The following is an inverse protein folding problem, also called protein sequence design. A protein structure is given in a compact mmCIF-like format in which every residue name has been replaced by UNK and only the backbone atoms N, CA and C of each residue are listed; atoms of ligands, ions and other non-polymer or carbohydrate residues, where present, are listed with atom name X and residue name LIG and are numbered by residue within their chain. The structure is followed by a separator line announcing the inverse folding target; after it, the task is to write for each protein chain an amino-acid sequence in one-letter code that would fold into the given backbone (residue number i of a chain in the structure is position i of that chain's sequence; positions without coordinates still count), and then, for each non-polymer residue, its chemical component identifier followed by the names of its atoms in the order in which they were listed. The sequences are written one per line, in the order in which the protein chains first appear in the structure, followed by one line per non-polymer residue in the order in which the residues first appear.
data_IF_510201833627
#
_entry.id   IF_510201833627
#
_cell.length_a   1.000
_cell.length_b   1.000
_cell.length_c   1.000
_cell.angle_alpha   90.00
_cell.angle_beta   90.00
_cell.angle_gamma   90.00
#
_symmetry.space_group_name_H-M   'P 1'
#
loop_
_entity.id
_entity.type
_entity.pdbx_description
1 polymer ?
#
# COMPACT_ATOMS: atom_id res chain seq x y z
N UNK A 1 -19.32 -19.36 -17.96
CA UNK A 1 -19.01 -19.62 -16.66
C UNK A 1 -19.49 -18.18 -15.71
N UNK A 2 -20.07 -19.21 -14.99
CA UNK A 2 -20.56 -18.33 -13.66
C UNK A 2 -19.38 -17.87 -13.02
N UNK A 3 -19.15 -16.30 -13.43
CA UNK A 3 -18.27 -15.78 -11.59
C UNK A 3 -19.54 -14.85 -10.91
N UNK A 4 -20.67 -15.72 -10.46
CA UNK A 4 -20.89 -15.15 -9.45
C UNK A 4 -19.91 -15.19 -8.07
N UNK A 5 -19.19 -14.20 -7.92
CA UNK A 5 -18.71 -13.72 -6.24
C UNK A 5 -19.48 -14.14 -5.63
N UNK A 6 -19.21 -15.18 -4.68
CA UNK A 6 -20.31 -15.68 -3.34
C UNK A 6 -20.21 -14.56 -2.87
N UNK A 7 -20.71 -13.92 -2.56
CA UNK A 7 -21.49 -12.61 -1.16
C UNK A 7 -22.35 -13.31 -0.90
N UNK A 8 -22.49 -13.18 0.67
CA UNK A 8 -23.94 -13.31 1.88
C UNK A 8 -24.49 -11.69 1.51
N UNK A 9 -25.56 -12.11 0.88
CA UNK A 9 -26.49 -10.82 0.69
C UNK A 9 -27.09 -10.13 2.49
N UNK A 10 -27.21 -10.80 3.01
CA UNK A 10 -27.53 -10.30 4.76
C UNK A 10 -26.69 -10.02 5.51
N UNK A 11 -25.26 -9.58 4.67
CA UNK A 11 -24.25 -8.51 5.08
C UNK A 11 -24.19 -7.42 4.98
N UNK A 12 -24.72 -7.13 3.54
CA UNK A 12 -25.21 -5.68 2.57
C UNK A 12 -26.71 -4.74 3.22
N UNK A 13 -26.43 -3.51 3.56
CA UNK A 13 -27.49 -2.86 3.78
C UNK A 13 -27.56 -1.80 2.56
N UNK A 14 -29.52 -2.18 1.89
CA UNK A 14 -29.49 -0.81 1.08
C UNK A 14 -30.75 0.06 1.84
N UNK A 15 -30.28 1.24 1.15
CA UNK A 15 -31.21 2.40 1.58
C UNK A 15 -31.56 2.77 0.71
N UNK A 16 -33.08 2.58 1.19
CA UNK A 16 -34.48 2.93 -0.15
C UNK A 16 -34.99 4.38 0.51
N UNK A 17 -34.86 5.04 -0.79
CA UNK A 17 -35.27 6.51 -0.24
C UNK A 17 -36.39 6.66 -1.59
N UNK A 18 -37.53 7.25 -1.53
CA UNK A 18 -38.49 7.42 -2.46
C UNK A 18 -39.71 8.01 -1.17
N UNK A 19 -40.20 9.49 -1.78
CA UNK A 19 -41.23 10.15 -0.79
C UNK A 19 -42.92 9.42 -1.27
N UNK A 20 -42.51 8.52 -2.29
CA UNK A 20 -44.25 7.68 -3.00
C UNK A 20 -43.80 6.63 -2.22
N UNK A 21 -44.49 6.07 -1.18
CA UNK A 21 -44.67 4.85 0.28
C UNK A 21 -44.65 3.34 -0.88
N UNK A 22 -45.77 3.73 -1.82
CA UNK A 22 -45.85 2.42 -2.55
C UNK A 22 -44.37 1.60 -3.41
N UNK A 23 -43.66 2.63 -3.61
CA UNK A 23 -42.03 2.82 -4.53
C UNK A 23 -41.26 1.88 -2.98
N UNK A 24 -41.06 2.19 -2.00
CA UNK A 24 -40.39 2.00 -0.98
C UNK A 24 -40.90 0.59 -0.86
N UNK A 25 -42.15 0.20 -0.48
CA UNK A 25 -42.93 -1.10 -0.21
C UNK A 25 -42.31 -2.19 -0.88
N UNK A 26 -42.65 -1.86 -2.58
CA UNK A 26 -42.31 -2.89 -3.25
C UNK A 26 -40.73 -3.01 -3.36
N UNK A 27 -39.69 -2.27 -3.56
CA UNK A 27 -38.65 -1.91 -3.52
C UNK A 27 -37.81 -2.92 -2.58
N UNK A 28 -38.61 -2.71 -1.12
CA UNK A 28 -38.32 -3.30 0.16
C UNK A 28 -38.56 -4.84 -0.03
N UNK A 29 -39.76 -5.48 -0.72
CA UNK A 29 -40.19 -6.68 -0.98
C UNK A 29 -39.71 -7.31 -1.83
N UNK A 30 -39.18 -6.64 -3.04
CA UNK A 30 -38.40 -7.28 -4.27
C UNK A 30 -36.69 -7.56 -3.11
N UNK A 31 -35.98 -6.83 -2.70
CA UNK A 31 -35.11 -6.61 -2.16
C UNK A 31 -34.49 -7.52 -0.78
N UNK A 32 -35.91 -7.67 -0.43
CA UNK A 32 -35.71 -8.69 0.67
C UNK A 32 -35.59 -10.24 0.49
N UNK A 33 -36.22 -10.41 -0.46
CA UNK A 33 -36.50 -11.70 -1.03
C UNK A 33 -35.81 -12.29 -1.34
N UNK A 34 -34.19 -11.28 -1.64
CA UNK A 34 -32.77 -11.59 -2.07
C UNK A 34 -32.00 -11.47 -0.46
N UNK A 35 -32.37 -11.85 0.45
CA UNK A 35 -31.97 -11.37 1.69
C UNK A 35 -30.93 -9.90 2.39
N UNK A 36 -30.94 -9.53 1.24
CA UNK A 36 -30.71 -7.75 1.55
C UNK A 36 -31.27 -6.82 3.07
N UNK A 37 -30.16 -6.30 3.76
CA UNK A 37 -30.92 -5.50 4.88
C UNK A 37 -31.38 -4.05 4.71
N UNK A 38 -32.56 -3.73 4.98
CA UNK A 38 -33.42 -2.59 4.26
C UNK A 38 -33.53 -1.43 5.26
N UNK A 39 -33.07 -0.60 4.71
CA UNK A 39 -33.59 0.71 5.67
C UNK A 39 -34.43 1.34 4.64
N UNK A 40 -34.73 2.47 4.98
CA UNK A 40 -35.55 3.70 4.09
C UNK A 40 -35.89 5.08 4.63
N UNK A 41 -36.05 5.97 3.84
CA UNK A 41 -36.28 7.20 4.09
C UNK A 41 -37.53 7.35 3.09
N UNK A 42 -38.26 8.54 3.38
CA UNK A 42 -39.30 8.94 2.24
C UNK A 42 -38.94 10.54 2.24
N UNK A 43 -37.93 11.14 2.84
CA UNK A 43 -37.40 12.35 2.18
C UNK A 43 -36.01 12.68 2.12
N UNK A 44 -35.46 13.98 1.44
CA UNK A 44 -34.11 13.65 1.31
C UNK A 44 -33.37 14.19 3.27
N UNK A 45 -33.97 15.15 3.70
CA UNK A 45 -33.17 14.94 5.38
C UNK A 45 -33.12 13.57 6.26
N UNK A 46 -34.54 12.89 5.75
CA UNK A 46 -34.14 11.42 6.45
C UNK A 46 -33.26 10.92 5.77
N UNK A 47 -33.11 10.63 4.82
CA UNK A 47 -31.80 10.34 3.83
C UNK A 47 -30.27 10.32 4.14
N UNK A 48 -30.00 11.62 4.77
CA UNK A 48 -29.01 11.75 5.64
C UNK A 48 -29.14 11.27 6.31
N UNK A 49 -29.99 11.82 7.21
CA UNK A 49 -29.91 11.47 8.51
C UNK A 49 -29.49 9.36 8.98
N UNK A 50 -30.29 9.09 8.13
CA UNK A 50 -30.26 7.26 7.84
C UNK A 50 -28.96 7.17 7.54
N UNK A 51 -28.71 7.56 6.41
CA UNK A 51 -26.87 7.31 6.56
C UNK A 51 -25.63 7.46 7.62
N UNK A 52 -26.67 8.43 8.26
CA UNK A 52 -25.34 8.31 9.12
C UNK A 52 -25.54 7.36 10.54
N UNK A 53 -26.83 6.74 10.31
CA UNK A 53 -27.43 5.85 11.64
C UNK A 53 -27.31 4.41 11.31
N UNK A 54 -27.77 4.07 10.03
CA UNK A 54 -27.30 2.99 9.32
C UNK A 54 -26.51 2.45 8.45
N UNK A 55 -26.11 3.55 8.25
CA UNK A 55 -24.46 3.05 7.47
C UNK A 55 -24.37 2.13 6.57
N UNK A 56 -26.00 2.57 5.46
CA UNK A 56 -26.08 1.98 3.90
C UNK A 56 -24.66 1.60 3.19
N UNK A 57 -24.01 0.16 3.20
CA UNK A 57 -23.84 0.14 1.29
C UNK A 57 -24.03 0.41 0.24
N UNK A 58 -25.13 0.35 -0.23
CA UNK A 58 -25.96 1.27 -0.99
C UNK A 58 -27.14 2.20 -1.19
N UNK A 59 -27.16 2.87 -1.54
CA UNK A 59 -28.20 3.67 -1.98
C UNK A 59 -29.46 3.46 -2.65
N UNK A 60 -30.33 3.71 -3.06
CA UNK A 60 -31.52 4.12 -3.57
C UNK A 60 -32.11 4.57 -3.68
N UNK A 61 -31.86 5.97 -4.70
CA UNK A 61 -32.23 7.21 -4.31
C UNK A 61 -33.38 7.74 -5.12
N UNK A 62 -34.37 8.09 -4.85
CA UNK A 62 -35.46 9.16 -5.80
C UNK A 62 -34.70 10.44 -6.54
N UNK A 63 -34.51 11.23 -7.44
CA UNK A 63 -34.46 12.03 -7.93
C UNK A 63 -35.31 13.13 -7.65
N UNK A 64 -36.94 12.77 -8.09
CA UNK A 64 -37.97 13.71 -7.56
C UNK A 64 -38.63 13.38 -6.10
N UNK A 65 -38.55 14.34 -5.05
CA UNK A 65 -38.82 14.87 -4.17
C UNK A 65 -39.01 15.91 -3.88
N UNK A 66 -40.19 15.95 -2.84
CA UNK A 66 -40.45 17.30 -2.34
C UNK A 66 -39.32 18.32 -1.46
N UNK A 67 -38.92 19.55 -1.69
CA UNK A 67 -37.97 19.57 -0.57
C UNK A 67 -36.46 19.55 -1.05
N UNK A 68 -35.79 18.29 -0.61
CA UNK A 68 -34.55 18.16 -0.93
C UNK A 68 -34.62 17.39 -1.76
N UNK A 69 -34.17 17.72 -3.16
CA UNK A 69 -34.07 16.68 -4.17
C UNK A 69 -32.80 15.76 -4.19
N UNK A 70 -32.80 14.41 -5.35
CA UNK A 70 -31.86 13.40 -4.65
C UNK A 70 -30.74 13.49 -5.62
N UNK A 71 -30.21 14.83 -6.61
CA UNK A 71 -29.17 15.40 -6.70
C UNK A 71 -28.74 16.27 -5.57
N UNK A 72 -29.28 17.00 -4.58
CA UNK A 72 -28.92 17.80 -3.64
C UNK A 72 -28.70 16.65 -2.68
N UNK A 73 -28.90 15.16 -2.41
CA UNK A 73 -28.75 14.64 -1.21
C UNK A 73 -27.61 13.89 -1.59
N UNK A 74 -27.22 13.84 -2.97
CA UNK A 74 -26.06 12.91 -3.77
C UNK A 74 -24.93 13.70 -3.42
N UNK A 75 -25.27 14.83 -3.95
CA UNK A 75 -23.88 16.01 -3.74
C UNK A 75 -23.68 16.46 -2.35
N UNK A 76 -24.78 16.32 -1.22
CA UNK A 76 -24.18 16.51 0.02
C UNK A 76 -23.21 15.46 0.50
N UNK A 77 -23.76 14.17 0.07
CA UNK A 77 -23.01 12.69 0.48
C UNK A 77 -21.82 12.25 -0.12
N UNK A 78 -21.44 12.89 -1.48
CA UNK A 78 -20.08 13.22 -1.84
C UNK A 78 -19.71 14.36 -1.66
N UNK A 79 -19.90 15.42 -0.43
CA UNK A 79 -18.77 16.11 -0.16
C UNK A 79 -17.95 15.65 1.06
N UNK A 80 -18.90 14.80 1.91
CA UNK A 80 -18.46 14.35 2.88
C UNK A 80 -17.50 12.99 2.79
N UNK A 81 -16.31 13.25 3.35
CA UNK A 81 -15.56 12.06 3.26
C UNK A 81 -16.06 10.59 4.07
N UNK A 82 -16.64 10.74 4.53
CA UNK A 82 -17.18 9.12 5.19
C UNK A 82 -18.63 8.78 4.60
N UNK A 83 -18.91 9.71 3.65
CA UNK A 83 -20.42 9.03 2.77
C UNK A 83 -20.14 8.54 0.82
N UNK A 84 -18.71 9.92 0.91
CA UNK A 84 -18.56 10.13 -0.34
C UNK A 84 -18.23 8.61 -0.89
N UNK A 85 -18.04 7.64 -0.71
CA UNK A 85 -17.78 6.31 -1.73
C UNK A 85 -19.02 5.51 -1.24
N UNK A 86 -20.04 5.31 -0.82
CA UNK A 86 -21.42 5.09 -0.89
C UNK A 86 -21.91 5.27 -2.53
N UNK A 87 -21.78 4.21 -2.99
CA UNK A 87 -22.80 3.60 -3.97
C UNK A 87 -24.12 4.41 -4.14
N UNK A 88 -24.48 5.56 -5.36
CA UNK A 88 -25.43 5.91 -5.33
C UNK A 88 -26.57 5.23 -6.72
N UNK A 89 -27.78 4.57 -6.64
CA UNK A 89 -28.46 4.66 -7.78
C UNK A 89 -29.56 5.06 -7.79
N UNK A 90 -29.47 5.87 -8.88
CA UNK A 90 -30.85 6.85 -8.37
C UNK A 90 -31.92 6.10 -9.46
N UNK A 91 -33.13 6.35 -8.72
CA UNK A 91 -34.54 5.52 -9.35
C UNK A 91 -35.37 6.97 -10.17
N UNK A 92 -35.51 7.54 -11.38
CA UNK A 92 -35.78 8.62 -12.17
C UNK A 92 -37.21 8.27 -13.18
N UNK A 93 -37.97 8.92 -13.63
CA UNK A 93 -38.85 9.09 -14.18
C UNK A 93 -38.43 9.81 -15.70
N UNK A 94 -37.38 10.58 -15.48
CA UNK A 94 -36.54 11.57 -16.31
C UNK A 94 -35.71 10.34 -17.94
N UNK A 95 -36.05 11.16 -18.53
CA UNK A 95 -35.76 10.53 -19.51
C UNK A 95 -34.38 10.93 -20.60
N UNK A 96 -34.55 12.67 -20.35
CA UNK A 96 -33.58 13.51 -21.25
C UNK A 96 -32.11 13.35 -20.59
N UNK A 97 -31.30 13.12 -21.90
CA UNK A 97 -30.00 12.86 -21.41
C UNK A 97 -29.12 13.74 -20.47
N UNK A 98 -29.97 14.93 -20.97
CA UNK A 98 -29.47 15.97 -19.77
C UNK A 98 -29.40 15.90 -18.14
N UNK A 99 -30.34 14.82 -17.76
CA UNK A 99 -30.79 14.46 -16.86
C UNK A 99 -29.59 13.41 -16.26
N UNK A 100 -29.53 12.59 -16.89
CA UNK A 100 -28.39 11.61 -16.84
C UNK A 100 -27.27 11.96 -16.91
N UNK A 101 -26.84 13.58 -17.42
CA UNK A 101 -25.63 13.74 -16.95
C UNK A 101 -25.21 14.73 -16.01
N UNK A 102 -26.20 14.89 -15.49
CA UNK A 102 -26.39 15.67 -14.39
C UNK A 102 -26.06 14.98 -13.25
N UNK A 103 -26.92 13.24 -13.15
CA UNK A 103 -26.99 12.57 -12.27
C UNK A 103 -25.33 12.39 -11.83
N UNK A 104 -24.64 11.75 -12.93
CA UNK A 104 -23.47 11.15 -13.37
C UNK A 104 -22.15 12.77 -12.53
N UNK A 105 -22.91 13.72 -12.69
CA UNK A 105 -21.79 14.66 -12.45
C UNK A 105 -22.00 14.91 -10.82
N UNK A 106 -23.52 14.66 -10.43
CA UNK A 106 -23.93 14.70 -8.72
C UNK A 106 -23.06 13.16 -8.47
N UNK A 107 -22.58 12.41 -9.18
CA UNK A 107 -22.10 11.12 -7.99
C UNK A 107 -22.90 9.98 -7.91
N UNK A 108 -23.61 9.98 -9.10
CA UNK A 108 -24.00 8.71 -9.29
C UNK A 108 -23.43 7.80 -9.79
N UNK A 109 -23.58 6.55 -9.33
CA UNK A 109 -22.94 4.97 -10.22
C UNK A 109 -24.12 4.71 -11.21
N UNK A 110 -25.37 4.39 -10.97
CA UNK A 110 -25.93 3.75 -12.33
C UNK A 110 -27.02 4.58 -11.90
N UNK A 111 -28.79 4.05 -12.61
CA UNK A 111 -29.64 4.48 -12.66
C UNK A 111 -30.96 3.53 -13.25
N UNK A 112 -32.21 3.62 -12.92
CA UNK A 112 -33.19 2.97 -13.09
C UNK A 112 -34.17 3.88 -13.51
N UNK A 113 -35.04 3.48 -14.68
CA UNK A 113 -36.01 4.43 -15.02
C UNK A 113 -37.05 3.84 -14.63
N UNK A 114 -38.29 4.68 -13.48
CA UNK A 114 -39.84 4.39 -13.28
C UNK A 114 -40.80 4.87 -14.64
N UNK A 115 -41.58 3.69 -14.63
CA UNK A 115 -41.84 2.47 -13.86
C UNK A 115 -40.79 1.31 -13.80
N UNK A 116 -40.44 0.91 -12.63
CA UNK A 116 -39.40 0.08 -12.07
C UNK A 116 -39.45 -1.44 -12.13
N UNK A 117 -39.02 -2.04 -13.48
CA UNK A 117 -38.95 -3.49 -14.49
C UNK A 117 -37.57 -4.44 -13.25
N UNK A 118 -38.79 -5.51 -12.97
CA UNK A 118 -37.87 -6.25 -11.66
C UNK A 118 -36.74 -6.67 -11.89
N UNK A 119 -36.30 -7.01 -12.82
CA UNK A 119 -35.17 -7.72 -13.76
C UNK A 119 -34.20 -6.83 -14.20
N UNK A 120 -34.36 -5.71 -14.45
CA UNK A 120 -33.36 -4.36 -14.92
C UNK A 120 -32.87 -3.74 -13.03
N UNK A 121 -33.99 -3.59 -12.23
CA UNK A 121 -33.84 -3.62 -10.86
C UNK A 121 -32.82 -4.57 -10.18
N UNK A 122 -33.22 -5.65 -10.19
CA UNK A 122 -31.98 -6.62 -9.37
C UNK A 122 -31.10 -6.93 -10.02
N UNK A 123 -30.35 -7.01 -11.22
CA UNK A 123 -29.54 -6.98 -11.96
C UNK A 123 -28.31 -5.99 -11.90
N UNK A 124 -28.67 -4.39 -11.65
CA UNK A 124 -28.18 -3.65 -11.58
C UNK A 124 -27.72 -2.96 -9.69
N UNK A 125 -29.17 -3.59 -8.89
CA UNK A 125 -28.44 -3.95 -7.67
C UNK A 125 -27.54 -4.90 -7.25
N UNK A 126 -27.99 -6.21 -7.75
CA UNK A 126 -26.63 -7.47 -7.61
C UNK A 126 -25.43 -6.92 -8.29
N UNK A 127 -25.41 -6.30 -9.44
CA UNK A 127 -23.89 -5.83 -10.16
C UNK A 127 -23.18 -4.37 -9.18
N UNK A 128 -24.05 -3.52 -8.49
CA UNK A 128 -23.16 -2.53 -7.55
C UNK A 128 -22.93 -3.12 -6.55
N UNK A 129 -23.38 -4.30 -5.61
CA UNK A 129 -23.27 -4.81 -4.74
C UNK A 129 -21.68 -5.44 -4.85
N UNK A 130 -21.46 -6.68 -6.10
CA UNK A 130 -20.57 -7.41 -6.72
C UNK A 130 -19.66 -6.77 -6.36
N UNK A 131 -19.59 -5.17 -7.40
CA UNK A 131 -18.97 -4.38 -7.04
C UNK A 131 -18.31 -4.07 -5.41
N UNK A 132 -19.39 -3.75 -4.82
CA UNK A 132 -18.64 -3.41 -3.32
C UNK A 132 -17.88 -4.63 -2.83
N UNK A 133 -18.59 -6.09 -2.73
CA UNK A 133 -17.61 -6.48 -2.44
C UNK A 133 -16.43 -7.76 -2.59
N UNK A 134 -16.30 -7.24 -4.14
CA UNK A 134 -14.49 -6.84 -4.74
C UNK A 134 -14.17 -6.13 -4.07
N UNK A 135 -14.72 -4.86 -4.01
CA UNK A 135 -13.50 -3.94 -3.12
C UNK A 135 -13.54 -4.75 -1.76
N UNK A 136 -14.00 -4.80 -1.19
CA UNK A 136 -14.18 -5.12 0.14
C UNK A 136 -12.41 -6.53 0.31
N UNK A 137 -13.03 -7.41 -0.46
CA UNK A 137 -12.19 -8.14 -0.77
C UNK A 137 -10.54 -7.90 -1.63
N UNK A 138 -10.51 -7.27 -2.17
CA UNK A 138 -8.76 -6.26 -2.49
C UNK A 138 -8.96 -5.57 -0.88
N UNK A 139 -9.60 -4.51 -0.39
CA UNK A 139 -8.38 -3.88 0.98
C UNK A 139 -8.32 -4.85 1.84
N UNK A 140 -9.24 -5.72 2.23
CA UNK A 140 -8.85 -7.22 3.24
C UNK A 140 -7.62 -7.76 2.86
N UNK A 141 -7.67 -8.01 1.63
CA UNK A 141 -5.96 -8.94 1.28
C UNK A 141 -5.02 -8.13 1.39
N UNK A 142 -5.28 -6.55 0.46
CA UNK A 142 -4.08 -6.07 0.99
C UNK A 142 -3.33 -6.15 2.41
N UNK A 143 -4.70 -5.17 3.60
CA UNK A 143 -4.23 -5.18 4.46
C UNK A 143 -3.38 -6.80 5.10
N UNK A 144 -3.66 -7.47 5.08
CA UNK A 144 -3.22 -8.87 5.19
C UNK A 144 -1.68 -9.01 4.53
N UNK A 145 -1.61 -8.98 3.15
CA UNK A 145 -0.27 -8.79 2.94
C UNK A 145 0.50 -7.81 3.46
N UNK A 146 0.29 -6.27 3.63
CA UNK A 146 1.04 -5.71 4.43
C UNK A 146 1.00 -6.06 5.90
N UNK A 147 0.38 -6.69 6.55
CA UNK A 147 0.75 -6.98 8.08
C UNK A 147 1.49 -8.06 7.46
N UNK A 148 1.68 -8.89 6.45
CA UNK A 148 2.69 -10.24 6.65
C UNK A 148 3.61 -9.79 6.28
N UNK A 149 4.17 -8.96 5.06
CA UNK A 149 5.23 -8.10 4.83
C UNK A 149 6.34 -7.50 5.56
N UNK A 150 5.25 -6.66 6.97
CA UNK A 150 6.17 -6.06 8.29
C UNK A 150 6.14 -6.82 9.00
N UNK A 151 5.29 -7.81 9.66
CA UNK A 151 5.76 -9.06 10.43
C UNK A 151 7.57 -9.95 9.95
N UNK A 152 7.37 -9.85 8.56
CA UNK A 152 8.72 -10.69 7.95
C UNK A 152 10.13 -9.78 8.22
N UNK A 153 9.51 -8.26 7.88
CA UNK A 153 10.84 -7.36 7.57
C UNK A 153 11.27 -6.94 9.49
N UNK A 154 10.41 -7.22 10.30
CA UNK A 154 10.55 -6.85 11.33
C UNK A 154 11.22 -7.89 11.92
N UNK A 155 10.80 -10.07 11.55
CA UNK A 155 11.35 -10.98 11.88
C UNK A 155 13.25 -10.73 11.51
N UNK A 156 13.31 -10.16 10.38
CA UNK A 156 14.69 -9.96 9.38
C UNK A 156 15.31 -9.21 10.39
N UNK A 157 14.94 -8.08 10.75
CA UNK A 157 15.62 -7.05 11.70
C UNK A 157 16.11 -7.64 13.12
N UNK A 158 15.17 -8.31 13.63
CA UNK A 158 15.54 -8.64 14.88
C UNK A 158 16.76 -9.58 14.63
N UNK A 159 17.02 -10.90 14.08
CA UNK A 159 17.56 -12.13 13.84
C UNK A 159 18.70 -11.48 13.24
N UNK A 160 18.98 -10.35 12.21
CA UNK A 160 20.23 -9.92 12.10
C UNK A 160 20.55 -9.02 13.42
N UNK A 161 20.05 -8.42 14.08
CA UNK A 161 20.80 -7.52 15.10
C UNK A 161 21.37 -8.42 16.40
N UNK A 162 20.38 -9.85 16.46
CA UNK A 162 21.22 -11.07 17.85
C UNK A 162 21.97 -11.45 16.83
N UNK A 163 22.77 -12.06 15.59
CA UNK A 163 23.44 -12.22 15.24
C UNK A 163 24.70 -11.28 15.04
N UNK A 164 24.21 -10.01 15.27
CA UNK A 164 25.58 -9.09 14.55
C UNK A 164 26.51 -9.18 16.31
N UNK A 165 25.48 -9.25 17.38
CA UNK A 165 26.33 -9.20 18.03
C UNK A 165 27.83 -10.59 18.77
N UNK A 166 27.20 -11.40 18.42
CA UNK A 166 28.02 -12.83 18.49
C UNK A 166 29.04 -13.33 17.67
N UNK A 167 28.66 -12.61 16.22
CA UNK A 167 29.44 -12.01 15.21
C UNK A 167 30.91 -11.26 15.16
N UNK A 168 30.26 -10.28 15.68
CA UNK A 168 31.63 -9.25 16.07
C UNK A 168 32.45 -9.55 17.49
N UNK A 169 32.03 -10.18 18.17
CA UNK A 169 32.94 -10.84 19.57
C UNK A 169 33.74 -12.39 18.48
N UNK A 170 33.06 -12.91 18.06
CA UNK A 170 34.45 -13.51 17.61
C UNK A 170 35.46 -12.67 16.45
N UNK A 171 34.64 -12.26 15.63
CA UNK A 171 35.82 -11.12 14.76
C UNK A 171 36.80 -10.59 15.93
N UNK A 172 36.26 -10.00 17.27
CA UNK A 172 37.10 -9.37 17.89
C UNK A 172 38.30 -10.23 18.77
N UNK A 173 37.76 -11.49 18.58
CA UNK A 173 38.74 -12.61 19.18
C UNK A 173 39.76 -13.08 18.00
N UNK A 174 39.44 -13.01 16.91
CA UNK A 174 40.07 -13.62 15.86
C UNK A 174 41.19 -12.44 15.65
N UNK A 175 40.77 -10.84 15.32
CA UNK A 175 42.03 -9.94 15.13
C UNK A 175 42.63 -9.68 16.48
N UNK A 176 42.48 -10.06 17.92
CA UNK A 176 43.51 -9.82 18.91
C UNK A 176 44.15 -11.05 18.74
N UNK A 177 43.93 -12.43 17.97
CA UNK A 177 44.74 -13.52 18.34
C UNK A 177 46.10 -13.54 16.76
N UNK A 178 45.58 -12.86 15.98
CA UNK A 178 46.64 -12.55 14.54
C UNK A 178 47.10 -11.20 14.74
N UNK A 179 47.23 -10.14 16.07
CA UNK A 179 48.16 -9.30 16.41
C UNK A 179 48.95 -9.71 17.37
N UNK A 180 48.51 -11.51 18.27
CA UNK A 180 49.18 -10.90 19.50
C UNK A 180 50.16 -12.89 18.63
N UNK A 181 49.73 -13.13 18.01
CA UNK A 181 50.46 -14.39 17.44
C UNK A 181 50.81 -14.12 16.17
N UNK A 182 52.17 -14.11 15.97
CA UNK A 182 52.76 -13.66 14.70
C UNK A 182 53.28 -15.32 14.12
N UNK A 183 52.92 -15.22 13.02
CA UNK A 183 53.07 -16.45 12.08
C UNK A 183 54.57 -17.04 12.32
N UNK A 184 55.61 -16.62 13.02
CA UNK A 184 56.74 -17.29 13.09
C UNK A 184 56.39 -18.03 14.65
N UNK A 185 55.47 -17.90 15.39
CA UNK A 185 55.17 -18.61 16.78
C UNK A 185 54.32 -19.41 16.76
N UNK A 186 53.63 -19.47 15.70
CA UNK A 186 52.28 -20.80 15.30
C UNK A 186 52.30 -21.49 14.07
N UNK A 187 52.99 -21.15 13.27
CA UNK A 187 53.82 -21.86 12.21
C UNK A 187 52.82 -21.34 11.19
N UNK A 188 53.19 -21.58 9.63
CA UNK A 188 52.44 -20.78 8.58
C UNK A 188 51.21 -20.98 8.53
N UNK A 189 50.13 -22.62 8.72
CA UNK A 189 49.48 -22.80 8.12
C UNK A 189 48.35 -22.67 9.11
N UNK A 190 48.78 -22.59 10.09
CA UNK A 190 47.91 -22.04 11.51
C UNK A 190 47.42 -20.86 11.32
N UNK A 191 48.60 -20.16 10.88
CA UNK A 191 48.43 -18.35 10.24
C UNK A 191 47.30 -18.25 9.23
N UNK A 192 47.40 -19.07 8.35
CA UNK A 192 46.68 -18.80 7.04
C UNK A 192 45.37 -19.18 7.63
N UNK A 193 45.29 -20.45 8.36
CA UNK A 193 44.00 -20.30 8.96
C UNK A 193 42.85 -19.39 9.85
N UNK A 194 43.73 -18.56 10.60
CA UNK A 194 43.29 -17.90 11.30
C UNK A 194 43.12 -16.35 10.35
N UNK A 195 43.97 -16.41 9.46
CA UNK A 195 43.37 -14.97 8.36
C UNK A 195 41.93 -15.32 7.59
N UNK A 196 41.91 -16.73 7.01
CA UNK A 196 40.93 -17.29 6.69
C UNK A 196 39.71 -17.66 7.70
N UNK A 197 39.58 -17.93 8.70
CA UNK A 197 38.65 -17.64 9.30
C UNK A 197 37.87 -16.45 10.11
N UNK A 198 38.93 -14.86 10.00
CA UNK A 198 38.23 -13.60 10.17
C UNK A 198 38.05 -13.10 9.27
N UNK A 199 38.57 -13.56 7.45
CA UNK A 199 37.87 -13.42 6.08
C UNK A 199 36.39 -13.55 6.22
N UNK A 200 36.28 -14.76 6.55
CA UNK A 200 34.95 -15.52 6.33
C UNK A 200 33.91 -15.02 7.47
N UNK A 201 34.32 -14.00 8.57
CA UNK A 201 33.94 -13.78 9.88
C UNK A 201 33.55 -12.12 9.10
N UNK A 202 34.50 -11.36 8.34
CA UNK A 202 33.84 -10.21 7.82
C UNK A 202 32.88 -10.31 6.72
N UNK A 203 32.99 -11.00 6.06
CA UNK A 203 31.69 -11.53 5.19
C UNK A 203 30.54 -12.26 5.55
N UNK A 204 30.59 -12.52 6.63
CA UNK A 204 29.06 -12.77 7.33
C UNK A 204 28.40 -11.34 8.19
N UNK A 205 29.41 -10.72 8.48
CA UNK A 205 29.48 -9.57 9.29
C UNK A 205 28.46 -8.53 8.17
N UNK A 206 29.01 -8.59 6.96
CA UNK A 206 29.07 -7.20 6.08
C UNK A 206 27.52 -8.17 5.71
N UNK A 207 27.37 -9.49 5.33
CA UNK A 207 25.78 -9.83 4.82
C UNK A 207 25.35 -9.07 5.81
N UNK A 208 25.22 -9.38 7.33
CA UNK A 208 24.00 -9.20 8.25
C UNK A 208 24.17 -7.71 7.88
N UNK A 209 24.93 -6.55 7.70
CA UNK A 209 25.05 -5.50 7.73
C UNK A 209 24.44 -4.88 6.45
N UNK A 210 24.03 -5.57 5.33
CA UNK A 210 23.78 -5.18 3.81
C UNK A 210 22.20 -5.74 4.36
N UNK A 211 22.02 -6.94 4.77
CA UNK A 211 20.61 -7.21 5.39
C UNK A 211 19.58 -6.55 6.35
N UNK A 212 20.50 -5.64 7.19
CA UNK A 212 19.74 -4.83 7.86
C UNK A 212 19.28 -3.63 7.19
N UNK A 213 20.54 -2.81 6.73
CA UNK A 213 20.38 -2.19 5.61
C UNK A 213 19.01 -1.82 4.21
N UNK A 214 19.10 -3.67 3.90
CA UNK A 214 17.86 -3.40 2.97
C UNK A 214 16.56 -3.56 3.93
N UNK A 215 16.16 -4.27 5.11
CA UNK A 215 15.28 -4.36 5.27
C UNK A 215 14.41 -3.03 5.91
N UNK A 216 15.65 -2.19 6.44
CA UNK A 216 15.20 -0.62 6.82
C UNK A 216 14.72 0.15 5.90
N UNK A 217 15.35 0.25 4.41
CA UNK A 217 15.34 0.25 3.70
C UNK A 217 13.31 -0.16 2.64
N UNK A 218 12.95 -1.59 3.05
CA UNK A 218 11.92 -1.92 2.72
C UNK A 218 10.78 -1.10 3.71
N UNK A 219 10.97 -1.16 5.18
CA UNK A 219 10.08 -0.39 6.24
C UNK A 219 9.85 0.87 5.96
N UNK A 220 10.60 1.54 4.46
CA UNK A 220 10.66 3.24 4.40
C UNK A 220 11.09 3.93 5.50
N UNK A 221 11.90 3.19 6.72
CA UNK A 221 12.71 3.74 7.70
C UNK A 221 13.99 4.08 7.17
N UNK A 222 14.30 4.55 5.59
CA UNK A 222 15.38 5.68 5.79
C UNK A 222 15.06 6.59 5.62
N UNK A 223 15.01 7.38 6.95
CA UNK A 223 15.34 9.21 6.79
C UNK A 223 16.51 8.99 6.14
N UNK A 224 16.16 9.54 4.77
CA UNK A 224 17.29 10.01 3.89
C UNK A 224 17.50 11.54 4.43
N UNK A 225 18.89 11.65 4.77
CA UNK A 225 18.85 12.81 5.45
C UNK A 225 19.70 13.51 4.26
N UNK A 226 18.59 14.20 3.21
CA UNK A 226 19.43 15.23 2.24
C UNK A 226 20.36 16.42 2.89
N UNK A 227 21.84 16.25 2.43
CA UNK A 227 22.78 17.34 2.86
C UNK A 227 23.94 17.66 1.57
N UNK A 228 23.94 18.91 1.95
CA UNK A 228 24.83 19.07 0.48
C UNK A 228 26.33 18.96 1.11
N UNK A 229 27.07 18.29 0.00
CA UNK A 229 28.17 17.77 0.57
C UNK A 229 28.99 17.44 -1.09
N UNK A 230 30.45 17.59 -0.85
CA UNK A 230 31.68 17.67 -1.71
C UNK A 230 31.21 16.07 -2.44
N UNK A 231 31.03 15.54 -3.69
CA UNK A 231 31.15 14.32 -4.10
C UNK A 231 32.59 13.71 -4.17
N UNK A 232 33.39 14.89 -4.64
CA UNK A 232 34.80 14.76 -4.88
C UNK A 232 35.26 13.34 -4.22
N UNK A 233 35.50 13.91 -3.09
CA UNK A 233 36.57 12.92 -1.58
C UNK A 233 35.93 11.60 -1.81
N UNK A 234 34.42 11.39 -2.17
CA UNK A 234 33.66 10.16 -2.24
C UNK A 234 34.15 9.25 -3.16
N UNK A 235 34.24 10.00 -4.75
CA UNK A 235 34.91 9.54 -5.67
C UNK A 235 36.47 9.19 -5.90
N UNK A 236 37.60 9.91 -5.36
CA UNK A 236 38.69 9.85 -4.86
C UNK A 236 38.92 8.33 -4.22
N UNK A 237 37.92 8.12 -2.69
CA UNK A 237 37.93 7.19 -2.33
C UNK A 237 37.85 5.76 -3.55
N UNK A 238 36.77 5.60 -4.05
CA UNK A 238 36.23 4.52 -5.05
C UNK A 238 37.49 4.65 -6.01
N UNK A 239 38.19 5.64 -6.37
CA UNK A 239 38.92 5.31 -7.58
C UNK A 239 40.87 4.71 -6.38
N UNK A 240 40.52 5.09 -5.59
CA UNK A 240 41.79 4.46 -5.04
C UNK A 240 41.61 3.26 -4.98
N UNK A 241 40.69 2.54 -4.39
CA UNK A 241 39.96 0.72 -4.72
C UNK A 241 40.63 0.01 -5.22
N UNK A 242 39.85 0.72 -6.73
CA UNK A 242 40.26 0.43 -8.10
C UNK A 242 41.33 0.29 -8.32
N UNK A 243 42.49 1.54 -8.40
CA UNK A 243 43.44 1.45 -9.05
C UNK A 243 44.85 0.39 -8.47
N UNK A 244 44.36 -0.18 -7.39
CA UNK A 244 45.10 -1.26 -7.09
C UNK A 244 44.67 -2.15 -7.98
N UNK A 245 43.75 -2.65 -7.96
CA UNK A 245 43.10 -3.88 -8.89
C UNK A 245 43.54 -3.52 -10.55
N UNK A 246 43.41 -2.13 -11.07
CA UNK A 246 43.56 -1.58 -12.46
C UNK A 246 45.24 -2.06 -12.42
N UNK A 247 46.26 -1.68 -11.27
CA UNK A 247 47.97 -2.10 -11.91
C UNK A 247 48.22 -3.34 -11.93
N UNK A 248 47.41 -4.12 -10.97
CA UNK A 248 48.01 -5.64 -11.14
C UNK A 248 46.95 -6.41 -12.54
N UNK A 249 46.46 -5.53 -13.45
CA UNK A 249 46.20 -6.05 -14.86
C UNK A 249 46.39 -5.20 -15.55
N UNK A 250 47.38 -4.09 -15.57
CA UNK A 250 48.19 -3.47 -16.36
C UNK A 250 47.44 -2.25 -17.20
N UNK A 251 45.95 -2.05 -16.56
CA UNK A 251 44.97 -0.67 -17.21
C UNK A 251 45.16 -0.07 -16.42
N UNK A 252 45.58 0.87 -17.05
CA UNK A 252 45.75 2.40 -16.71
C UNK A 252 44.06 3.56 -16.45
N UNK A 253 43.70 3.89 -15.45
CA UNK A 253 42.33 4.54 -14.87
C UNK A 253 43.17 5.98 -15.30
N UNK A 254 42.40 6.72 -16.36
CA UNK A 254 42.51 8.24 -16.39
C UNK A 254 40.92 8.60 -15.52
N UNK A 255 41.34 9.54 -15.03
CA UNK A 255 40.04 10.10 -14.39
C UNK A 255 39.88 11.24 -14.90
N UNK A 256 38.93 12.04 -15.05
CA UNK A 256 38.04 13.58 -15.42
C UNK A 256 37.43 13.90 -14.08
N UNK A 257 37.24 14.83 -13.83
CA UNK A 257 36.49 15.06 -12.12
C UNK A 257 36.65 16.38 -12.04
N UNK A 258 35.83 17.62 -11.33
CA UNK A 258 36.22 18.64 -11.60
C UNK A 258 36.64 18.70 -9.62
N UNK A 259 37.88 20.18 -9.48
CA UNK A 259 38.00 20.46 -8.01
C UNK A 259 36.80 20.24 -7.23
N UNK A 260 35.98 20.24 -7.09
CA UNK A 260 34.64 20.03 -6.13
C UNK A 260 33.71 20.16 -7.23
N UNK A 261 32.69 19.17 -6.38
CA UNK A 261 31.22 18.41 -7.04
C UNK A 261 30.29 18.85 -6.11
N UNK A 262 29.82 20.14 -5.58
CA UNK A 262 28.67 19.77 -4.99
C UNK A 262 27.53 19.26 -5.07
N UNK A 263 26.49 18.22 -4.46
CA UNK A 263 25.35 17.18 -4.68
C UNK A 263 24.75 17.47 -3.28
N UNK A 264 23.15 17.50 -3.73
CA UNK A 264 22.18 17.84 -2.66
C UNK A 264 21.81 15.88 -2.62
N UNK A 265 22.44 15.19 -1.69
CA UNK A 265 22.04 14.05 -1.61
C UNK A 265 22.07 13.41 0.02
N UNK A 266 22.17 12.15 0.51
CA UNK A 266 22.44 11.09 1.00
C UNK A 266 23.74 10.84 1.14
N UNK A 267 24.74 11.67 2.04
CA UNK A 267 25.92 11.01 1.97
C UNK A 267 26.57 9.90 2.18
N UNK A 268 25.52 9.34 3.51
CA UNK A 268 26.07 7.79 3.47
C UNK A 268 25.18 6.73 2.22
N UNK A 269 24.25 7.03 1.65
CA UNK A 269 24.06 6.53 0.36
C UNK A 269 24.93 6.20 -0.55
N UNK A 270 25.71 7.35 -0.44
CA UNK A 270 26.95 7.75 -1.83
C UNK A 270 28.05 6.40 -1.61
N UNK A 271 28.30 6.33 -0.54
CA UNK A 271 29.62 5.67 -0.28
C UNK A 271 29.42 4.52 -0.63
N UNK A 272 29.94 4.03 -1.56
CA UNK A 272 30.34 2.84 -1.81
C UNK A 272 30.63 1.54 -0.65
N UNK A 273 29.49 0.58 -0.93
CA UNK A 273 29.59 -0.46 -0.06
C UNK A 273 30.52 -1.52 -0.03
N UNK A 274 31.46 -1.39 1.29
CA UNK A 274 32.83 -1.80 1.37
C UNK A 274 32.37 -3.78 1.00
N UNK A 275 32.60 -3.79 -0.04
CA UNK A 275 31.82 -5.85 -0.31
C UNK A 275 31.85 -5.61 -1.50
N UNK A 276 32.95 -6.40 -2.11
CA UNK A 276 33.68 -7.07 -3.17
C UNK A 276 34.19 -8.45 -2.63
#
# INVERSE_FOLDING_TARGET
MDTSLDFNAAEYKILIVDDVVSNVLLLKVLLKNLNYQIATANDGLQALSAVETEKPDLILLDVMMPGLNGFEVAEKLKENPETRDIPIIFLTALNATSDVVRGFKAGANDFISKPFHKEELLIRVSHQISLIAARRIIIRQTEELQRTISGRDKLYSVIAHDLRSPIGSIKMVLNMLLLNLPASSIGKDMHEMLNMANRMTEEVFSLLDNLLKWTKSQIGRLNVVYQQFDLVPIIQGVIEIFSIAAELKNIRLRVEIPDTLEVYADCDMMKPSSGT
#
